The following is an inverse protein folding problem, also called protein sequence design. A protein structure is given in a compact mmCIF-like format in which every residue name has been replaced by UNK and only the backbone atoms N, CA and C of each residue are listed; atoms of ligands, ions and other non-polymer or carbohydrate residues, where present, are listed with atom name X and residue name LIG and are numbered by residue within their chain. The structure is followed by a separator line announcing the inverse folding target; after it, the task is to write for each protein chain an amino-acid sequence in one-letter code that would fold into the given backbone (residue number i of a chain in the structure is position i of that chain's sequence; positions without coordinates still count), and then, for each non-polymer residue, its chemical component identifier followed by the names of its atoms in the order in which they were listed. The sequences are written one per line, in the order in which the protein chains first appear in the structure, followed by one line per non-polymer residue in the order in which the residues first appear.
data_IF_008630319481
#
_entry.id   IF_008630319481
#
_cell.length_a   1.000
_cell.length_b   1.000
_cell.length_c   1.000
_cell.angle_alpha   90.00
_cell.angle_beta   90.00
_cell.angle_gamma   90.00
#
_symmetry.space_group_name_H-M   'P 1'
#
loop_
_entity.id
_entity.type
_entity.pdbx_description
1 polymer ?
#
# COMPACT_ATOMS: atom_id res chain seq x y z
N UNK A 1 6.81 -67.89 5.23
CA UNK A 1 5.98 -69.13 5.55
C UNK A 1 4.76 -68.44 4.75
N UNK A 2 4.93 -68.99 3.87
CA UNK A 2 4.01 -69.89 2.77
C UNK A 2 2.67 -68.97 1.83
N UNK A 3 3.61 -68.88 0.90
CA UNK A 3 3.02 -68.56 -0.59
C UNK A 3 2.55 -69.76 -0.71
N UNK A 4 1.63 -70.26 -1.86
CA UNK A 4 0.92 -69.93 -2.84
C UNK A 4 -0.35 -70.27 -3.77
N UNK A 5 -1.37 -69.73 -4.42
CA UNK A 5 -1.89 -71.17 -5.56
C UNK A 5 -2.71 -70.00 -5.99
N UNK A 6 -2.09 -70.28 -8.10
CA UNK A 6 -2.87 -69.97 -9.60
C UNK A 6 -3.84 -70.75 -9.54
N UNK A 7 -4.49 -69.81 -10.51
CA UNK A 7 -5.38 -71.22 -11.11
C UNK A 7 -5.61 -70.22 -12.25
N UNK A 8 -5.06 -69.72 -13.59
CA UNK A 8 -6.15 -70.33 -14.87
C UNK A 8 -6.53 -71.56 -15.03
N UNK A 9 -7.11 -71.31 -16.48
CA UNK A 9 -8.21 -70.76 -17.27
C UNK A 9 -9.10 -71.21 -18.03
N UNK A 10 -10.40 -71.23 -18.60
CA UNK A 10 -10.68 -71.71 -19.88
C UNK A 10 -11.77 -70.66 -20.58
N UNK A 11 -10.94 -70.69 -21.96
CA UNK A 11 -11.28 -70.50 -23.03
C UNK A 11 -12.45 -70.99 -23.83
N UNK A 12 -13.54 -70.21 -24.35
CA UNK A 12 -14.31 -70.69 -25.56
C UNK A 12 -14.83 -69.19 -26.42
N UNK A 13 -15.01 -69.29 -27.14
CA UNK A 13 -15.27 -68.62 -28.24
C UNK A 13 -16.45 -69.32 -29.15
N UNK A 14 -16.84 -68.70 -30.37
CA UNK A 14 -17.72 -67.40 -30.49
C UNK A 14 -19.22 -67.78 -31.24
N UNK A 15 -19.85 -67.30 -31.46
CA UNK A 15 -21.28 -67.09 -32.51
C UNK A 15 -21.58 -65.76 -32.37
N UNK A 16 -21.60 -64.68 -33.54
CA UNK A 16 -22.28 -64.54 -34.93
C UNK A 16 -23.37 -63.10 -34.90
N UNK A 17 -22.70 -62.67 -35.72
CA UNK A 17 -23.97 -61.55 -36.68
C UNK A 17 -25.26 -60.96 -35.76
N UNK A 18 -25.53 -59.83 -36.04
CA UNK A 18 -26.79 -58.97 -36.31
C UNK A 18 -26.65 -57.23 -36.22
N UNK A 19 -26.47 -56.79 -37.13
CA UNK A 19 -26.63 -55.69 -37.25
C UNK A 19 -26.25 -54.44 -37.32
N UNK A 20 -26.02 -53.65 -38.40
CA UNK A 20 -25.86 -52.39 -38.75
C UNK A 20 -26.51 -51.30 -38.93
N UNK A 21 -27.46 -51.04 -37.85
CA UNK A 21 -28.06 -49.98 -38.11
C UNK A 21 -29.02 -49.23 -37.17
N UNK A 22 -27.99 -49.00 -35.76
CA UNK A 22 -28.95 -48.37 -34.81
C UNK A 22 -27.63 -47.01 -34.77
N UNK A 23 -26.28 -47.13 -34.73
CA UNK A 23 -25.01 -46.57 -34.27
C UNK A 23 -25.19 -45.34 -35.12
N UNK A 24 -25.68 -44.86 -35.81
CA UNK A 24 -25.41 -43.43 -36.83
C UNK A 24 -26.29 -42.30 -36.33
N UNK A 25 -27.06 -43.08 -36.05
CA UNK A 25 -27.87 -41.65 -35.59
C UNK A 25 -27.92 -40.93 -34.08
N UNK A 26 -27.55 -41.73 -32.93
CA UNK A 26 -27.24 -41.47 -31.62
C UNK A 26 -25.84 -40.76 -32.02
N UNK A 27 -24.66 -41.24 -32.27
CA UNK A 27 -23.53 -40.12 -32.61
C UNK A 27 -23.40 -38.51 -32.81
N UNK A 28 -24.45 -38.42 -33.69
CA UNK A 28 -24.96 -37.28 -34.82
C UNK A 28 -25.56 -36.40 -33.87
N UNK A 29 -26.65 -36.96 -32.48
CA UNK A 29 -26.89 -36.33 -31.73
C UNK A 29 -26.41 -35.73 -30.70
N UNK A 30 -25.63 -36.38 -30.11
CA UNK A 30 -24.80 -36.38 -29.20
C UNK A 30 -23.49 -35.33 -29.79
N UNK A 31 -22.85 -35.76 -30.92
CA UNK A 31 -21.79 -34.50 -31.22
C UNK A 31 -22.48 -33.08 -31.47
N UNK A 32 -23.90 -33.16 -31.68
CA UNK A 32 -24.15 -31.55 -31.94
C UNK A 32 -24.97 -31.07 -30.49
N UNK A 33 -25.24 -31.84 -29.58
CA UNK A 33 -25.30 -31.44 -28.56
C UNK A 33 -24.05 -31.02 -27.45
N UNK A 34 -23.20 -31.87 -27.84
CA UNK A 34 -21.60 -31.12 -27.79
C UNK A 34 -20.61 -30.21 -28.31
N UNK A 35 -21.66 -29.56 -29.59
CA UNK A 35 -21.56 -28.56 -30.36
C UNK A 35 -21.95 -27.02 -29.79
N UNK A 36 -23.20 -27.65 -29.35
CA UNK A 36 -24.24 -26.65 -28.55
C UNK A 36 -23.86 -25.90 -26.99
N UNK A 37 -22.85 -27.07 -26.46
CA UNK A 37 -22.54 -27.12 -25.11
C UNK A 37 -21.33 -26.60 -25.24
N UNK A 38 -20.52 -26.68 -26.11
CA UNK A 38 -19.22 -26.13 -26.72
C UNK A 38 -18.86 -23.96 -26.96
N UNK A 39 -20.21 -24.08 -27.80
CA UNK A 39 -20.69 -22.84 -27.73
C UNK A 39 -21.21 -21.77 -26.89
N UNK A 40 -21.46 -22.66 -25.67
CA UNK A 40 -22.05 -21.51 -24.23
C UNK A 40 -20.53 -21.55 -23.31
N UNK A 41 -20.00 -22.52 -23.26
CA UNK A 41 -19.17 -21.96 -22.64
C UNK A 41 -17.50 -21.48 -23.33
N UNK A 42 -17.94 -20.59 -24.59
CA UNK A 42 -16.52 -19.64 -25.11
C UNK A 42 -17.69 -18.38 -24.95
N UNK A 43 -18.46 -18.02 -24.32
CA UNK A 43 -19.30 -16.89 -24.39
C UNK A 43 -18.94 -15.50 -23.06
N UNK A 44 -18.36 -16.53 -21.83
CA UNK A 44 -17.72 -15.91 -20.58
C UNK A 44 -16.32 -15.42 -20.23
N UNK A 45 -16.06 -15.17 -21.45
CA UNK A 45 -14.94 -14.44 -21.61
C UNK A 45 -15.04 -13.20 -21.61
N UNK A 46 -15.95 -12.54 -20.67
CA UNK A 46 -15.92 -10.95 -20.39
C UNK A 46 -15.06 -10.27 -20.98
N UNK A 47 -14.96 -9.76 -22.07
CA UNK A 47 -13.90 -9.16 -22.25
C UNK A 47 -13.59 -7.89 -21.10
N UNK A 48 -12.78 -8.12 -20.06
CA UNK A 48 -12.21 -6.97 -19.20
C UNK A 48 -11.87 -5.84 -20.23
N UNK A 49 -12.35 -5.08 -20.32
CA UNK A 49 -11.91 -3.74 -20.86
C UNK A 49 -10.27 -3.57 -20.64
N UNK A 50 -8.78 -3.59 -21.08
CA UNK A 50 -7.78 -3.81 -20.78
C UNK A 50 -7.31 -2.47 -20.92
N UNK A 51 -6.78 -1.88 -19.84
CA UNK A 51 -6.29 -0.55 -19.65
C UNK A 51 -4.86 -1.18 -20.37
N UNK A 52 -5.11 -0.16 -21.25
CA UNK A 52 -3.64 0.01 -22.55
C UNK A 52 -2.84 -0.16 -21.67
N UNK A 53 -1.28 -0.95 -22.28
CA UNK A 53 -0.42 -0.97 -21.62
C UNK A 53 0.25 0.88 -21.33
N UNK A 54 0.67 0.61 -20.37
CA UNK A 54 1.22 2.31 -20.08
C UNK A 54 2.40 2.46 -20.51
N UNK A 55 2.59 3.62 -21.78
CA UNK A 55 3.37 3.98 -22.44
C UNK A 55 4.73 4.48 -21.68
N UNK A 56 5.72 4.58 -22.41
CA UNK A 56 6.74 5.30 -22.10
C UNK A 56 6.84 6.88 -22.23
N UNK A 57 7.03 7.76 -21.11
CA UNK A 57 7.07 8.70 -20.97
C UNK A 57 8.77 9.05 -21.04
N UNK A 58 9.83 8.18 -21.00
CA UNK A 58 11.11 8.78 -20.94
C UNK A 58 11.47 7.89 -22.63
N UNK A 59 11.38 8.97 -23.28
CA UNK A 59 11.56 8.27 -25.08
C UNK A 59 12.63 9.09 -25.60
N UNK A 60 13.35 10.31 -24.40
CA UNK A 60 14.75 10.50 -24.70
C UNK A 60 16.04 10.15 -24.84
N UNK A 61 17.21 10.03 -24.75
CA UNK A 61 18.29 9.51 -24.64
C UNK A 61 18.81 10.51 -23.08
N UNK A 62 18.70 9.52 -22.12
CA UNK A 62 20.00 10.10 -20.93
C UNK A 62 21.06 10.91 -21.17
N UNK A 63 21.06 12.50 -20.58
CA UNK A 63 22.04 13.47 -21.62
C UNK A 63 22.39 13.83 -20.07
N UNK A 64 23.39 13.69 -19.15
CA UNK A 64 23.79 14.02 -17.74
C UNK A 64 23.97 15.73 -17.65
N UNK A 65 24.33 16.50 -18.63
CA UNK A 65 24.54 17.70 -18.80
C UNK A 65 23.03 18.80 -19.28
N UNK A 66 22.09 17.86 -19.15
CA UNK A 66 21.07 18.37 -20.15
C UNK A 66 20.24 18.65 -18.91
N UNK A 67 19.78 19.11 -17.97
CA UNK A 67 19.35 19.28 -16.77
C UNK A 67 17.62 20.11 -16.73
N UNK A 68 16.80 19.22 -15.88
CA UNK A 68 15.58 19.42 -15.09
C UNK A 68 15.41 19.55 -13.65
N UNK A 69 14.72 21.09 -13.16
CA UNK A 69 14.78 21.19 -12.27
C UNK A 69 13.21 20.65 -11.44
N UNK A 70 13.74 19.82 -10.60
CA UNK A 70 12.35 19.26 -10.16
C UNK A 70 11.82 20.35 -8.89
N UNK A 71 10.91 20.77 -8.83
CA UNK A 71 10.29 22.05 -7.92
C UNK A 71 9.46 21.97 -6.90
N UNK A 72 9.50 22.10 -5.72
CA UNK A 72 9.05 22.24 -4.31
C UNK A 72 9.38 21.02 -3.53
N UNK A 73 10.80 20.55 -3.82
CA UNK A 73 11.23 19.92 -2.77
C UNK A 73 12.46 19.75 -2.10
N UNK A 74 12.09 21.37 -1.68
CA UNK A 74 12.81 22.11 -0.61
C UNK A 74 12.19 22.11 0.55
N UNK A 75 12.33 21.96 1.79
CA UNK A 75 11.82 22.12 2.91
C UNK A 75 11.90 23.88 3.04
N UNK A 76 10.32 24.16 3.93
CA UNK A 76 10.77 25.31 4.21
C UNK A 76 11.42 26.19 5.24
N UNK A 77 11.97 24.76 5.85
CA UNK A 77 13.16 25.22 6.92
C UNK A 77 14.21 24.99 6.70
N UNK A 78 14.41 24.82 5.01
CA UNK A 78 16.17 24.80 4.58
C UNK A 78 16.45 26.45 4.38
N UNK A 79 16.40 27.43 4.99
CA UNK A 79 16.89 28.13 4.76
C UNK A 79 18.07 29.26 5.59
N UNK A 80 19.07 30.08 5.49
CA UNK A 80 19.98 30.83 5.68
C UNK A 80 20.18 30.71 7.40
N UNK A 81 19.49 31.07 7.77
CA UNK A 81 19.22 31.29 9.35
C UNK A 81 19.40 29.68 10.05
N UNK A 82 18.53 28.81 9.39
CA UNK A 82 18.43 27.30 10.28
C UNK A 82 19.94 26.75 9.98
N UNK A 83 20.55 27.26 9.26
CA UNK A 83 21.76 26.20 8.14
C UNK A 83 22.93 26.65 8.96
N UNK A 84 23.70 25.15 9.40
CA UNK A 84 24.74 24.81 9.95
C UNK A 84 25.98 24.16 9.45
N UNK A 85 25.78 24.45 7.66
CA UNK A 85 27.07 23.60 6.76
C UNK A 85 26.52 22.58 6.13
N UNK A 86 26.64 22.20 5.53
CA UNK A 86 27.53 20.89 4.37
C UNK A 86 27.08 19.53 5.29
N UNK A 87 26.88 18.57 5.57
CA UNK A 87 27.16 17.36 5.98
C UNK A 87 28.30 16.66 5.30
N UNK A 88 29.12 15.73 5.80
CA UNK A 88 30.31 14.96 4.67
C UNK A 88 29.93 14.44 3.99
N UNK A 89 30.59 14.16 3.27
CA UNK A 89 29.95 13.01 1.89
C UNK A 89 29.49 11.62 2.07
N UNK A 90 30.23 11.14 3.16
CA UNK A 90 29.56 9.96 3.84
C UNK A 90 28.63 9.62 4.38
N UNK A 91 27.60 11.30 4.51
CA UNK A 91 26.61 11.28 5.53
C UNK A 91 25.72 10.32 4.78
N UNK A 92 25.07 9.14 5.80
CA UNK A 92 24.36 8.00 5.23
C UNK A 92 23.03 8.69 4.81
N UNK A 93 22.18 8.45 3.56
CA UNK A 93 20.81 8.55 3.00
C UNK A 93 20.36 7.57 2.55
N UNK A 94 19.40 6.77 3.69
CA UNK A 94 18.76 5.78 3.42
C UNK A 94 16.91 6.24 3.17
N UNK A 95 16.49 5.55 2.56
CA UNK A 95 14.91 4.78 2.01
C UNK A 95 14.51 6.22 1.63
N UNK A 96 15.79 6.40 0.97
CA UNK A 96 15.02 8.35 -0.11
C UNK A 96 13.99 7.52 -1.25
N UNK A 97 12.85 8.25 -1.09
CA UNK A 97 11.59 7.50 -1.67
C UNK A 97 11.79 8.56 -2.79
N UNK A 98 11.94 7.90 -4.63
CA UNK A 98 11.61 8.63 -5.41
C UNK A 98 10.26 8.26 -6.37
N UNK A 99 9.77 9.32 -6.51
CA UNK A 99 8.38 9.14 -6.82
C UNK A 99 7.96 9.25 -8.16
N UNK A 100 7.20 8.43 -9.38
CA UNK A 100 6.91 8.67 -10.26
C UNK A 100 5.72 9.17 -10.74
N UNK A 101 5.78 9.52 -12.11
CA UNK A 101 4.74 10.11 -12.58
C UNK A 101 3.53 8.86 -13.66
N UNK A 102 1.73 9.11 -13.81
CA UNK A 102 1.48 8.01 -13.95
C UNK A 102 1.33 8.65 -15.73
N UNK A 103 1.60 7.83 -16.33
CA UNK A 103 1.03 8.35 -17.78
C UNK A 103 -0.50 9.27 -17.92
N UNK A 104 -0.89 10.37 -18.62
CA UNK A 104 -2.16 10.27 -18.31
C UNK A 104 -3.16 9.74 -18.96
N UNK A 105 -3.44 8.62 -19.70
CA UNK A 105 -3.88 7.96 -20.30
C UNK A 105 -4.20 7.07 -19.13
N UNK A 106 -3.25 6.60 -18.58
CA UNK A 106 -3.54 5.83 -17.24
C UNK A 106 -4.28 6.57 -15.80
N UNK A 107 -4.03 7.35 -15.45
CA UNK A 107 -4.61 8.19 -14.88
C UNK A 107 -6.10 8.59 -15.25
N UNK A 108 -6.27 8.55 -16.29
CA UNK A 108 -7.95 8.79 -16.62
C UNK A 108 -8.41 7.52 -16.52
N UNK A 109 -8.06 6.56 -16.90
CA UNK A 109 -8.44 4.89 -17.07
C UNK A 109 -8.44 4.63 -15.79
N UNK A 110 -7.53 5.31 -14.66
CA UNK A 110 -8.14 5.05 -12.94
C UNK A 110 -9.28 5.74 -12.43
N UNK A 111 -9.28 7.10 -13.20
CA UNK A 111 -10.06 8.36 -12.47
C UNK A 111 -11.93 6.91 -12.91
N UNK A 112 -11.33 6.87 -14.54
CA UNK A 112 -12.87 6.01 -14.97
C UNK A 112 -13.29 5.00 -13.79
N UNK A 113 -11.90 3.99 -13.47
CA UNK A 113 -12.12 2.74 -12.68
C UNK A 113 -13.02 2.95 -11.32
N UNK A 114 -12.49 4.27 -10.69
CA UNK A 114 -12.72 4.55 -9.63
C UNK A 114 -14.05 5.26 -9.43
N UNK A 115 -14.74 5.13 -9.91
CA UNK A 115 -16.27 5.73 -10.46
C UNK A 115 -17.27 3.99 -11.05
N UNK A 116 -16.69 3.40 -11.55
CA UNK A 116 -16.87 1.97 -11.36
C UNK A 116 -16.96 0.88 -10.27
N UNK A 117 -16.09 1.52 -9.58
CA UNK A 117 -15.68 0.78 -8.52
C UNK A 117 -16.96 0.97 -7.49
N UNK A 118 -17.42 2.08 -7.70
CA UNK A 118 -18.36 2.74 -6.55
C UNK A 118 -20.15 2.65 -7.32
N UNK A 119 -20.23 2.37 -8.51
CA UNK A 119 -21.60 2.31 -9.39
C UNK A 119 -21.82 1.12 -8.71
N UNK A 120 -23.44 0.49 -8.37
CA UNK A 120 -23.62 -0.88 -8.06
C UNK A 120 -24.29 -1.02 -9.65
N UNK A 121 -24.82 -0.38 -10.76
CA UNK A 121 -24.77 -0.76 -12.09
C UNK A 121 -23.48 -1.48 -12.98
N UNK A 122 -22.55 -1.09 -12.35
CA UNK A 122 -21.02 -1.28 -12.86
C UNK A 122 -20.60 -3.19 -13.24
N UNK A 123 -20.18 -3.53 -13.72
CA UNK A 123 -19.54 -4.81 -13.95
C UNK A 123 -18.21 -4.32 -12.70
N UNK A 124 -17.56 -3.74 -12.63
CA UNK A 124 -16.11 -3.69 -11.54
C UNK A 124 -17.35 -3.34 -9.84
N UNK A 125 -18.53 -2.84 -9.50
CA UNK A 125 -18.74 -2.38 -8.38
C UNK A 125 -18.12 -3.43 -7.45
N UNK A 126 -17.19 -3.10 -6.36
CA UNK A 126 -16.59 -2.97 -5.51
C UNK A 126 -15.64 -4.52 -5.86
N UNK A 127 -15.14 -4.67 -6.78
CA UNK A 127 -13.94 -5.11 -7.63
C UNK A 127 -12.45 -4.57 -7.26
N UNK A 128 -12.30 -4.60 -5.99
CA UNK A 128 -10.72 -4.21 -5.72
C UNK A 128 -9.80 -4.52 -6.07
N UNK A 129 -8.69 -4.11 -6.75
CA UNK A 129 -7.56 -4.15 -7.09
C UNK A 129 -6.55 -4.24 -5.79
N UNK A 130 -5.85 -5.99 -6.11
CA UNK A 130 -4.42 -5.55 -5.08
C UNK A 130 -3.20 -4.95 -5.51
N UNK A 131 -2.34 -4.45 -4.57
CA UNK A 131 -1.22 -3.58 -5.54
C UNK A 131 -0.50 -4.10 -6.39
N UNK A 132 -0.39 -5.65 -6.93
CA UNK A 132 0.69 -6.03 -7.96
C UNK A 132 -0.34 -5.50 -9.00
N UNK A 133 -1.92 -6.01 -8.88
CA UNK A 133 -2.75 -5.96 -10.20
C UNK A 133 -3.26 -4.20 -10.54
N UNK A 134 -3.05 -3.18 -9.49
CA UNK A 134 -2.93 -1.86 -9.80
C UNK A 134 -1.63 -1.17 -10.77
N UNK A 135 -0.36 -1.63 -9.83
CA UNK A 135 0.76 -1.72 -10.86
C UNK A 135 1.25 -2.34 -11.96
N UNK A 136 0.60 -3.18 -12.57
CA UNK A 136 0.36 -3.83 -13.97
C UNK A 136 -0.78 -3.02 -14.72
N UNK A 137 -1.57 -2.39 -13.97
CA UNK A 137 -2.67 -2.08 -14.87
C UNK A 137 -2.57 -0.10 -15.34
N UNK A 138 -2.15 0.05 -14.09
CA UNK A 138 -1.89 2.41 -13.91
C UNK A 138 -0.56 2.70 -13.48
N UNK A 139 0.21 1.69 -13.12
CA UNK A 139 1.41 2.12 -13.18
C UNK A 139 2.43 2.64 -14.25
N UNK A 140 3.14 2.98 -14.10
CA UNK A 140 4.08 3.62 -15.20
C UNK A 140 4.41 2.30 -15.98
N UNK A 141 5.19 2.87 -17.49
CA UNK A 141 6.11 2.04 -18.16
C UNK A 141 7.16 1.62 -17.34
N UNK A 142 7.03 0.01 -17.66
CA UNK A 142 8.06 -1.09 -16.99
C UNK A 142 9.91 -0.47 -17.45
N UNK A 143 9.64 -0.05 -18.73
CA UNK A 143 10.63 0.56 -19.17
C UNK A 143 11.75 1.73 -18.53
N UNK A 144 10.33 3.17 -18.42
CA UNK A 144 10.67 4.06 -17.45
C UNK A 144 10.89 3.57 -16.26
N UNK A 145 10.59 2.42 -15.51
CA UNK A 145 11.18 2.15 -14.45
C UNK A 145 12.85 1.86 -14.33
N UNK A 146 12.77 1.07 -15.14
CA UNK A 146 14.47 0.49 -15.66
C UNK A 146 15.41 1.55 -15.95
N UNK A 147 14.65 2.10 -16.38
CA UNK A 147 15.72 3.53 -17.34
C UNK A 147 15.79 4.58 -15.61
N UNK A 148 14.91 4.98 -14.87
CA UNK A 148 15.26 5.35 -13.93
C UNK A 148 16.30 4.43 -12.33
N UNK A 149 15.80 3.11 -12.15
CA UNK A 149 16.45 2.66 -11.54
C UNK A 149 18.29 2.21 -11.83
N UNK A 150 18.22 1.93 -13.25
CA UNK A 150 19.88 1.84 -14.26
C UNK A 150 20.31 3.08 -14.10
N UNK A 151 19.98 4.29 -13.93
CA UNK A 151 20.37 5.73 -13.50
C UNK A 151 20.62 5.89 -12.10
N UNK A 152 19.97 5.13 -11.02
CA UNK A 152 20.28 5.31 -9.82
C UNK A 152 21.49 4.98 -9.49
N UNK A 153 21.70 3.48 -10.40
CA UNK A 153 22.39 2.58 -10.22
C UNK A 153 24.06 2.76 -10.71
N UNK A 154 24.10 3.59 -11.99
CA UNK A 154 25.27 4.47 -12.13
C UNK A 154 25.80 5.32 -11.24
N UNK A 155 24.92 5.81 -10.82
CA UNK A 155 25.10 7.25 -9.60
C UNK A 155 25.94 6.37 -8.47
N UNK A 156 25.84 4.91 -8.28
CA UNK A 156 26.28 4.61 -7.36
C UNK A 156 24.80 4.15 -6.03
N UNK A 157 24.46 4.48 -6.33
CA UNK A 157 22.84 4.28 -5.37
C UNK A 157 22.39 2.56 -4.94
N UNK A 158 21.92 2.29 -3.71
CA UNK A 158 21.39 0.98 -4.13
C UNK A 158 20.12 1.45 -3.95
N UNK A 159 19.37 0.54 -5.08
CA UNK A 159 17.63 0.69 -5.06
C UNK A 159 17.61 -0.32 -4.43
N UNK A 160 17.15 -0.48 -3.15
CA UNK A 160 16.27 -1.35 -2.27
C UNK A 160 15.12 -2.19 -2.24
N UNK A 161 14.22 -1.11 -3.33
CA UNK A 161 12.50 -1.70 -3.62
C UNK A 161 12.12 -0.66 -4.92
N UNK A 162 11.47 -1.26 -5.96
CA UNK A 162 10.61 -0.68 -6.42
C UNK A 162 8.94 -1.50 -5.98
N UNK A 163 8.28 -0.32 -5.47
CA UNK A 163 6.75 -0.78 -4.81
C UNK A 163 5.87 -1.89 -6.09
N UNK A 164 5.05 -2.07 -5.30
CA UNK A 164 4.04 -3.18 -6.08
C UNK A 164 3.41 -2.00 -7.07
N UNK A 165 3.09 -0.88 -6.85
CA UNK A 165 2.27 -0.17 -7.79
C UNK A 165 3.67 0.32 -8.91
N UNK A 166 4.42 0.28 -8.75
CA UNK A 166 5.40 1.09 -9.81
C UNK A 166 5.49 2.27 -9.38
N UNK A 167 5.11 3.26 -8.73
CA UNK A 167 5.05 4.29 -8.28
C UNK A 167 6.19 5.24 -7.70
N UNK A 168 6.59 4.14 -6.88
CA UNK A 168 7.63 4.50 -5.90
C UNK A 168 9.05 3.55 -5.94
N UNK A 169 9.92 4.43 -6.19
CA UNK A 169 10.81 3.34 -6.21
C UNK A 169 11.62 4.23 -4.60
N UNK A 170 11.97 3.11 -3.89
CA UNK A 170 13.19 3.30 -2.49
C UNK A 170 14.47 2.81 -2.66
N UNK A 171 15.45 3.97 -2.56
CA UNK A 171 16.45 3.51 -2.34
C UNK A 171 17.87 4.24 -1.62
N UNK A 172 18.50 3.75 -1.41
CA UNK A 172 19.72 4.16 -0.41
C UNK A 172 21.08 4.85 -0.86
N UNK A 173 21.40 5.71 -0.72
CA UNK A 173 23.38 6.24 -0.32
C UNK A 173 23.91 6.83 0.53
N UNK A 174 24.34 8.29 0.05
CA UNK A 174 25.15 9.43 0.76
C UNK A 174 24.98 10.35 0.57
N UNK A 175 25.19 11.38 1.08
CA UNK A 175 24.99 12.88 0.52
C UNK A 175 26.28 13.61 -0.52
N UNK A 176 27.67 12.37 -0.26
CA UNK A 176 28.31 12.96 -1.90
C UNK A 176 27.76 12.26 -3.38
N UNK A 177 27.02 11.43 -2.77
CA UNK A 177 26.23 10.64 -4.35
C UNK A 177 24.94 11.96 -4.73
N UNK A 178 24.30 12.52 -3.34
CA UNK A 178 22.54 13.22 -4.10
C UNK A 178 23.30 14.59 -4.44
N UNK A 179 24.49 14.90 -3.89
CA UNK A 179 25.13 15.97 -4.41
C UNK A 179 25.49 15.83 -6.09
N UNK A 180 26.40 14.86 -6.12
CA UNK A 180 26.82 14.30 -7.62
C UNK A 180 25.52 14.07 -8.63
N UNK A 181 24.60 13.05 -8.66
CA UNK A 181 23.52 13.23 -8.87
C UNK A 181 22.67 13.97 -9.26
N UNK A 182 21.86 14.51 -7.88
CA UNK A 182 21.00 15.71 -8.06
C UNK A 182 21.19 16.81 -7.44
N UNK A 183 22.51 17.56 -7.92
CA UNK A 183 22.91 18.54 -8.17
C UNK A 183 22.25 19.32 -6.74
N UNK A 184 21.84 19.02 -5.84
CA UNK A 184 21.59 19.47 -4.47
C UNK A 184 22.71 19.27 -3.57
N UNK A 185 23.04 19.94 -2.36
CA UNK A 185 23.87 19.98 -1.27
C UNK A 185 23.09 19.31 0.25
N UNK A 186 22.91 18.56 0.85
CA UNK A 186 22.63 18.14 2.28
C UNK A 186 23.21 19.02 3.06
N UNK A 187 22.60 19.84 3.99
CA UNK A 187 22.96 20.53 5.17
C UNK A 187 22.19 20.32 6.60
N UNK A 188 23.11 20.15 7.21
CA UNK A 188 22.47 20.27 8.90
C UNK A 188 21.92 21.16 9.33
N UNK A 189 20.67 21.55 9.83
CA UNK A 189 19.75 22.28 10.05
C UNK A 189 19.55 22.55 11.79
N UNK A 190 19.65 23.83 12.17
CA UNK A 190 19.02 23.76 13.52
C UNK A 190 17.58 24.67 13.53
N UNK A 191 16.05 23.27 13.42
CA UNK A 191 14.89 24.43 13.40
C UNK A 191 13.96 23.18 14.31
N UNK A 192 13.32 24.17 15.20
CA UNK A 192 11.98 23.63 15.50
C UNK A 192 12.46 22.76 17.26
N UNK A 193 14.04 23.50 17.59
CA UNK A 193 14.34 22.91 18.88
C UNK A 193 15.45 22.05 18.52
N UNK A 194 15.42 21.32 17.12
CA UNK A 194 16.53 20.21 16.87
C UNK A 194 17.27 20.22 15.72
N UNK A 195 18.59 19.65 15.65
CA UNK A 195 19.16 19.13 14.51
C UNK A 195 18.67 18.26 13.32
N UNK A 196 18.05 18.90 12.47
CA UNK A 196 17.81 18.36 11.27
C UNK A 196 18.95 18.45 10.22
N UNK A 197 18.70 17.31 9.23
CA UNK A 197 19.06 17.80 7.68
C UNK A 197 18.27 17.77 6.99
N UNK A 198 18.64 19.19 5.96
CA UNK A 198 17.97 18.66 4.62
C UNK A 198 18.61 18.86 3.51
N UNK A 199 17.98 18.75 2.22
CA UNK A 199 18.73 19.76 0.78
C UNK A 199 18.02 21.48 0.72
N UNK A 200 19.43 21.50 0.69
CA UNK A 200 18.83 23.38 0.05
C UNK A 200 18.90 23.62 -0.81
N UNK A 201 18.48 23.07 -1.95
CA UNK A 201 17.80 23.55 -3.59
C UNK A 201 17.14 22.09 -3.95
N UNK A 202 15.83 22.53 -4.88
CA UNK A 202 15.47 21.87 -5.62
C UNK A 202 16.42 21.04 -6.28
N UNK A 203 16.62 19.71 -6.26
CA UNK A 203 17.50 18.58 -6.80
C UNK A 203 16.83 19.10 -8.15
N UNK A 204 17.90 18.20 -9.64
CA UNK A 204 17.48 18.33 -10.50
C UNK A 204 18.52 17.42 -11.36
N UNK A 205 17.73 16.35 -12.54
CA UNK A 205 17.73 15.64 -12.93
C UNK A 205 18.07 15.85 -14.37
N UNK A 206 18.59 14.52 -15.16
CA UNK A 206 18.50 14.84 -16.73
C UNK A 206 17.31 15.00 -17.16
N UNK A 207 17.16 15.95 -17.74
CA UNK A 207 15.85 16.64 -18.47
C UNK A 207 14.83 15.17 -19.10
N UNK A 208 15.37 14.33 -19.87
CA UNK A 208 14.77 12.75 -20.93
C UNK A 208 13.91 12.15 -18.71
N UNK A 209 14.75 12.65 -17.88
CA UNK A 209 14.15 11.77 -16.74
C UNK A 209 12.35 12.19 -16.04
N UNK A 210 12.91 13.83 -16.04
CA UNK A 210 12.24 14.87 -15.69
C UNK A 210 10.50 14.20 -16.26
N UNK A 211 10.36 13.89 -17.39
CA UNK A 211 9.19 13.27 -18.06
C UNK A 211 8.42 12.70 -17.34
N UNK A 212 8.92 11.63 -16.48
CA UNK A 212 8.18 9.95 -15.83
C UNK A 212 8.87 10.66 -14.08
N UNK A 213 9.42 11.45 -13.50
CA UNK A 213 9.86 11.63 -12.30
C UNK A 213 9.05 12.76 -11.69
N UNK A 214 7.98 12.87 -10.75
CA UNK A 214 7.74 13.93 -10.18
C UNK A 214 8.00 14.70 -8.96
N UNK A 215 9.50 13.71 -8.44
CA UNK A 215 10.33 14.43 -7.21
C UNK A 215 10.74 13.49 -6.33
N UNK A 216 12.23 13.77 -5.51
CA UNK A 216 12.23 12.59 -4.38
C UNK A 216 11.28 13.27 -2.58
N UNK A 217 10.92 12.28 -2.26
CA UNK A 217 10.46 11.96 -0.91
C UNK A 217 11.89 11.98 0.27
N UNK A 218 12.17 12.21 1.43
CA UNK A 218 12.60 12.17 2.10
C UNK A 218 14.72 12.36 2.39
N UNK A 219 14.84 13.79 1.05
CA UNK A 219 15.81 14.54 1.23
C UNK A 219 16.05 15.23 2.49
N UNK A 220 15.05 14.92 3.16
CA UNK A 220 15.35 15.19 4.95
C UNK A 220 14.76 14.75 5.84
N UNK A 221 15.29 15.18 7.41
CA UNK A 221 14.44 14.32 8.13
C UNK A 221 13.27 14.89 8.88
N UNK A 222 12.74 15.96 8.56
CA UNK A 222 11.83 16.52 9.15
C UNK A 222 10.22 15.62 8.69
N UNK A 223 9.74 14.97 10.27
CA UNK A 223 8.23 14.71 10.62
C UNK A 223 7.25 15.39 10.74
N UNK A 224 6.14 15.20 10.03
CA UNK A 224 4.86 15.69 10.45
C UNK A 224 4.94 16.14 11.96
N UNK A 225 3.84 16.77 12.38
CA UNK A 225 3.43 17.07 13.65
C UNK A 225 2.15 16.71 13.67
N UNK A 226 1.90 15.66 14.82
CA UNK A 226 0.57 16.25 15.20
C UNK A 226 -0.09 17.10 14.95
N UNK A 227 -1.34 17.16 14.67
CA UNK A 227 -1.96 19.06 14.21
C UNK A 227 -2.62 18.93 15.69
N UNK A 228 -3.04 17.83 16.42
CA UNK A 228 -3.93 17.87 17.58
C UNK A 228 -3.34 18.37 18.56
N UNK A 229 -3.81 19.44 19.23
CA UNK A 229 -3.62 19.95 20.59
C UNK A 229 -3.65 18.69 21.40
N UNK A 230 -2.68 18.31 22.61
CA UNK A 230 -2.47 17.56 23.41
C UNK A 230 -4.25 17.98 24.16
N UNK A 231 -4.99 17.03 23.71
CA UNK A 231 -6.84 16.83 24.51
C UNK A 231 -5.81 16.71 26.27
N UNK A 232 -6.28 18.15 26.62
CA UNK A 232 -6.38 17.97 28.09
C UNK A 232 -7.66 16.69 28.64
N UNK A 233 -7.42 15.74 28.86
CA UNK A 233 -8.27 15.15 29.51
C UNK A 233 -9.18 15.66 30.26
N UNK A 234 -10.22 16.14 29.87
CA UNK A 234 -11.21 17.46 29.94
C UNK A 234 -12.25 15.82 30.36
N UNK A 235 -12.65 14.59 31.18
CA UNK A 235 -13.45 13.46 31.46
C UNK A 235 -13.99 14.64 32.62
N UNK A 236 -14.70 15.32 32.34
CA UNK A 236 -15.54 16.13 33.33
C UNK A 236 -16.86 15.85 32.88
N UNK A 237 -17.40 14.71 33.69
CA UNK A 237 -18.78 14.38 33.55
C UNK A 237 -19.43 15.13 34.20
N UNK A 238 -19.82 16.30 34.21
CA UNK A 238 -20.26 17.98 34.29
C UNK A 238 -19.72 18.82 34.24
N UNK A 239 -20.99 19.57 33.27
CA UNK A 239 -20.75 21.17 33.07
C UNK A 239 -20.42 21.06 31.32
N UNK A 240 -21.72 20.57 30.71
CA UNK A 240 -21.89 20.66 29.62
C UNK A 240 -20.88 20.22 28.13
N UNK A 241 -20.05 19.59 28.69
CA UNK A 241 -19.62 18.68 27.83
C UNK A 241 -20.18 17.09 26.99
N UNK A 242 -20.05 17.27 25.91
CA UNK A 242 -20.95 16.14 25.37
C UNK A 242 -19.83 15.43 24.47
N UNK A 243 -19.35 14.17 24.97
CA UNK A 243 -18.53 13.38 23.96
C UNK A 243 -19.10 12.44 23.19
N UNK A 244 -18.71 12.38 22.00
CA UNK A 244 -19.43 11.34 20.82
C UNK A 244 -19.15 10.06 21.10
N UNK A 245 -19.99 9.10 21.90
CA UNK A 245 -19.86 7.48 22.03
C UNK A 245 -20.03 6.73 20.99
N UNK A 246 -19.73 5.59 20.77
CA UNK A 246 -20.00 4.39 20.09
C UNK A 246 -21.15 4.48 18.86
N UNK A 247 -22.01 4.85 19.98
CA UNK A 247 -23.54 5.09 19.73
C UNK A 247 -24.08 6.11 18.76
N UNK A 248 -23.41 7.24 19.42
CA UNK A 248 -23.44 8.34 18.91
C UNK A 248 -22.98 8.62 17.29
N UNK A 249 -21.63 8.19 16.77
CA UNK A 249 -20.95 7.80 15.88
C UNK A 249 -21.87 6.93 15.01
N UNK A 250 -22.15 6.06 15.43
CA UNK A 250 -23.24 4.81 14.33
C UNK A 250 -24.76 5.84 14.11
N UNK A 251 -24.80 6.54 15.03
CA UNK A 251 -26.49 7.38 14.40
C UNK A 251 -25.67 8.45 13.66
N UNK A 252 -24.42 9.08 13.56
CA UNK A 252 -24.35 10.63 12.87
C UNK A 252 -24.22 9.79 11.69
N UNK A 253 -23.12 8.71 11.37
CA UNK A 253 -22.47 7.95 10.22
C UNK A 253 -23.67 7.18 9.44
N UNK A 254 -24.71 6.73 10.39
CA UNK A 254 -25.44 6.04 10.00
C UNK A 254 -24.95 4.59 9.47
N UNK A 255 -24.48 3.93 10.57
CA UNK A 255 -23.82 2.89 10.81
C UNK A 255 -24.69 1.77 10.96
N UNK A 256 -25.72 2.21 12.30
CA UNK A 256 -26.50 1.30 12.51
C UNK A 256 -27.45 0.31 11.11
N UNK A 257 -27.23 0.99 10.18
CA UNK A 257 -28.12 0.57 8.66
C UNK A 257 -26.83 -1.03 8.16
N UNK A 258 -25.58 -0.44 8.20
CA UNK A 258 -24.37 -1.66 8.52
C UNK A 258 -24.48 -2.79 9.75
N UNK A 259 -24.76 -2.13 10.53
CA UNK A 259 -24.28 -3.17 11.80
C UNK A 259 -25.63 -4.07 11.52
N UNK A 260 -27.07 -3.80 11.84
CA UNK A 260 -28.06 -4.29 11.12
C UNK A 260 -28.10 -5.53 10.54
N UNK A 261 -27.28 -5.53 9.16
CA UNK A 261 -27.37 -6.12 7.75
C UNK A 261 -25.90 -6.74 8.36
N UNK A 262 -25.37 -6.93 9.40
CA UNK A 262 -24.27 -7.79 9.97
C UNK A 262 -23.30 -7.25 8.90
N UNK A 263 -23.00 -6.26 8.86
CA UNK A 263 -22.08 -5.37 8.08
C UNK A 263 -21.03 -4.48 9.31
N UNK A 264 -20.01 -5.07 9.79
CA UNK A 264 -19.58 -4.77 10.92
C UNK A 264 -17.95 -5.00 11.06
N UNK A 265 -17.50 -5.03 9.73
CA UNK A 265 -15.70 -5.23 9.29
C UNK A 265 -15.26 -6.72 9.87
N UNK A 266 -15.82 -7.77 9.70
CA UNK A 266 -15.73 -9.02 9.77
C UNK A 266 -14.56 -9.40 8.47
N UNK A 267 -13.34 -10.33 8.93
CA UNK A 267 -12.79 -10.43 8.13
C UNK A 267 -11.90 -9.44 7.57
N UNK A 268 -12.03 -8.09 7.98
CA UNK A 268 -11.32 -6.88 7.28
C UNK A 268 -10.35 -6.67 8.60
N UNK A 269 -8.62 -6.21 8.16
CA UNK A 269 -7.88 -5.64 9.02
C UNK A 269 -7.90 -3.68 8.77
N UNK A 270 -8.09 -2.86 9.79
CA UNK A 270 -7.53 -1.76 10.16
C UNK A 270 -5.83 -1.32 10.70
N UNK A 271 -5.71 -1.16 9.71
CA UNK A 271 -3.74 -0.44 9.89
C UNK A 271 -4.28 0.88 10.46
N UNK A 272 -3.58 1.63 11.70
CA UNK A 272 -3.42 2.77 12.42
C UNK A 272 -1.67 2.71 12.26
N UNK A 273 -1.72 4.30 11.44
CA UNK A 273 0.13 4.19 11.60
C UNK A 273 0.39 5.12 12.88
N UNK A 274 1.39 4.69 13.64
CA UNK A 274 1.42 5.49 14.75
C UNK A 274 3.11 5.90 14.77
N UNK A 275 3.51 6.96 15.84
CA UNK A 275 4.69 7.05 16.10
C UNK A 275 4.71 6.58 17.79
N UNK A 276 4.02 6.41 18.24
CA UNK A 276 4.53 5.57 19.46
C UNK A 276 3.24 3.73 19.78
N UNK A 277 3.70 3.05 20.90
CA UNK A 277 3.10 1.84 21.26
C UNK A 277 2.27 2.59 22.10
N UNK A 278 1.39 1.59 22.62
CA UNK A 278 0.25 1.50 23.19
C UNK A 278 1.01 1.31 24.88
N UNK A 279 0.16 2.09 25.93
CA UNK A 279 0.64 1.98 27.36
C UNK A 279 -0.04 0.73 28.00
N UNK A 280 -1.03 -0.06 27.67
CA UNK A 280 -1.67 -0.59 27.33
C UNK A 280 -2.96 -1.27 26.82
N UNK A 281 -3.39 -2.43 26.38
CA UNK A 281 -4.14 -2.66 25.73
C UNK A 281 -5.41 -3.12 26.00
N UNK A 282 -5.20 -2.97 27.47
CA UNK A 282 -6.78 -3.13 28.33
C UNK A 282 -7.76 -1.94 28.39
N UNK A 283 -6.94 -1.02 27.82
CA UNK A 283 -7.65 0.21 28.26
C UNK A 283 -8.48 0.07 26.37
N UNK A 284 -8.37 -0.49 25.25
CA UNK A 284 -9.14 -0.83 24.30
C UNK A 284 -10.57 -1.55 24.87
N UNK A 285 -9.94 -2.35 25.52
CA UNK A 285 -11.21 -3.71 25.76
C UNK A 285 -11.96 -3.01 26.97
N UNK A 286 -11.29 -2.37 28.09
CA UNK A 286 -12.30 -1.07 28.62
C UNK A 286 -13.09 -0.73 27.98
N UNK A 287 -12.95 0.26 27.07
CA UNK A 287 -13.66 0.66 26.11
C UNK A 287 -14.75 0.12 25.11
N UNK A 288 -14.15 -1.13 24.73
CA UNK A 288 -15.68 -1.69 24.08
C UNK A 288 -16.12 -2.30 24.81
N UNK A 289 -15.96 -3.02 25.94
CA UNK A 289 -16.84 -3.34 26.96
C UNK A 289 -18.01 -2.19 27.91
N UNK A 290 -17.46 -1.24 27.87
CA UNK A 290 -18.08 0.27 28.50
C UNK A 290 -18.88 0.52 27.39
N UNK A 291 -18.76 0.38 25.99
CA UNK A 291 -19.99 0.80 25.16
C UNK A 291 -20.49 -0.25 24.20
N UNK A 292 -20.61 -1.34 24.64
CA UNK A 292 -21.51 -2.52 24.34
C UNK A 292 -20.86 -3.39 22.99
N UNK A 293 -19.02 -2.97 22.80
CA UNK A 293 -18.68 -3.49 21.45
C UNK A 293 -18.48 -5.21 21.85
N UNK A 294 -18.24 -5.84 22.93
CA UNK A 294 -17.61 -6.89 23.27
C UNK A 294 -18.92 -7.94 22.84
N UNK A 295 -19.64 -7.65 22.12
CA UNK A 295 -21.03 -8.53 21.12
C UNK A 295 -20.44 -9.28 19.84
N UNK A 296 -19.20 -8.16 19.54
CA UNK A 296 -18.58 -8.19 18.27
C UNK A 296 -17.58 -8.98 18.45
N UNK A 297 -17.68 -10.24 18.05
CA UNK A 297 -16.59 -11.38 17.92
C UNK A 297 -15.57 -11.43 16.62
N UNK A 298 -14.54 -11.03 16.85
CA UNK A 298 -13.74 -11.99 15.54
C UNK A 298 -12.41 -10.14 15.73
N UNK A 299 -12.72 -9.05 16.44
CA UNK A 299 -11.99 -8.35 16.78
C UNK A 299 -11.21 -8.35 17.52
N UNK A 300 -9.56 -7.89 16.97
CA UNK A 300 -8.62 -8.18 17.98
C UNK A 300 -7.95 -6.54 17.68
N UNK A 301 -6.78 -6.67 18.45
CA UNK A 301 -5.59 -5.05 18.61
C UNK A 301 -4.49 -6.05 18.95
N UNK A 302 -3.45 -5.49 17.88
CA UNK A 302 -2.24 -6.08 18.01
C UNK A 302 -1.40 -4.28 17.70
N UNK A 303 0.29 -4.63 18.29
CA UNK A 303 1.11 -3.85 17.59
C UNK A 303 2.01 -4.82 16.95
N UNK A 304 2.62 -3.96 15.50
CA UNK A 304 4.14 -4.42 14.89
C UNK A 304 4.58 -3.03 14.48
N UNK A 305 6.00 -3.37 14.75
CA UNK A 305 7.32 -2.87 13.57
C UNK A 305 7.30 -2.91 12.59
N UNK A 306 7.20 -2.72 11.70
CA UNK A 306 7.21 -3.23 10.56
C UNK A 306 8.57 -2.66 9.88
N UNK A 307 9.39 -3.63 9.65
CA UNK A 307 10.42 -3.39 8.66
C UNK A 307 10.56 -3.24 7.45
N UNK A 308 11.21 -2.64 7.01
CA UNK A 308 10.99 -2.52 5.24
C UNK A 308 11.45 -3.80 4.72
N UNK A 309 11.07 -4.19 3.31
CA UNK A 309 10.97 -5.42 2.43
C UNK A 309 12.17 -5.80 2.13
N UNK A 310 13.25 -4.83 1.99
CA UNK A 310 14.97 -4.51 1.80
C UNK A 310 15.24 -3.66 2.22
N UNK A 311 16.46 -3.43 2.21
CA UNK A 311 17.23 -2.03 2.92
C UNK A 311 17.75 -2.17 4.21
N UNK A 312 17.74 -1.22 4.89
CA UNK A 312 18.11 -1.03 6.49
C UNK A 312 16.72 -1.12 7.08
N UNK A 313 16.90 -1.70 8.16
CA UNK A 313 15.57 -1.49 9.38
C UNK A 313 15.76 -0.09 9.54
N UNK A 314 14.96 0.76 9.03
CA UNK A 314 14.63 1.78 10.07
C UNK A 314 12.94 2.10 11.05
N UNK A 315 12.46 1.02 11.18
CA UNK A 315 11.57 0.80 11.66
C UNK A 315 11.65 -0.11 13.53
N UNK A 316 12.17 1.14 14.01
CA UNK A 316 12.21 0.54 15.87
C UNK A 316 11.31 0.44 16.35
N UNK A 317 11.02 -0.21 17.68
CA UNK A 317 9.93 0.46 18.28
C UNK A 317 10.08 1.14 19.36
N UNK A 318 9.07 2.18 18.94
CA UNK A 318 9.67 3.79 19.83
C UNK A 318 9.11 3.40 21.08
N UNK A 319 8.17 2.57 21.84
CA UNK A 319 8.31 2.07 23.01
C UNK A 319 6.67 3.29 23.63
N UNK A 320 6.60 3.84 24.46
CA UNK A 320 5.47 4.63 24.95
C UNK A 320 5.95 6.00 24.86
N UNK A 321 5.29 7.05 24.06
CA UNK A 321 5.67 8.00 24.61
C UNK A 321 4.44 9.16 24.93
N UNK A 322 4.22 10.45 24.76
CA UNK A 322 3.17 11.33 24.87
C UNK A 322 2.36 11.25 24.32
N UNK A 323 2.63 10.91 22.75
CA UNK A 323 1.35 10.44 22.28
C UNK A 323 0.39 9.32 22.10
N UNK A 324 0.47 8.54 23.07
CA UNK A 324 -0.13 7.07 22.77
C UNK A 324 -1.28 7.51 23.22
N UNK A 325 -2.17 8.97 24.15
CA UNK A 325 -3.57 8.89 24.12
C UNK A 325 -4.21 9.45 23.02
N UNK A 326 -3.37 9.73 21.61
CA UNK A 326 -3.63 9.77 19.99
C UNK A 326 -3.87 7.97 19.68
N UNK A 327 -2.69 7.33 20.05
CA UNK A 327 -2.68 5.96 19.52
C UNK A 327 -4.14 5.36 19.77
N UNK A 328 -4.23 4.88 21.20
CA UNK A 328 -5.60 4.61 22.02
C UNK A 328 -6.86 4.71 21.62
N UNK A 329 -6.93 6.91 21.19
CA UNK A 329 -8.01 7.24 20.99
C UNK A 329 -8.50 6.45 19.06
N UNK A 330 -7.45 6.79 18.60
CA UNK A 330 -7.44 5.77 16.86
C UNK A 330 -8.10 4.26 17.15
N UNK A 331 -7.13 3.63 17.89
CA UNK A 331 -7.69 2.37 18.44
C UNK A 331 -9.26 1.93 18.67
N UNK A 332 -9.75 2.81 19.47
CA UNK A 332 -11.14 2.99 19.92
C UNK A 332 -12.27 3.04 19.07
N UNK A 333 -11.70 4.38 18.50
CA UNK A 333 -12.89 4.67 17.35
C UNK A 333 -12.85 3.93 16.20
N UNK A 334 -11.85 3.66 15.53
CA UNK A 334 -11.95 2.80 14.80
C UNK A 334 -12.48 1.40 14.62
N UNK A 335 -12.35 0.99 15.98
CA UNK A 335 -13.12 -0.35 16.52
C UNK A 335 -14.61 0.05 16.97
N UNK A 336 -15.29 1.13 17.32
CA UNK A 336 -16.72 1.69 17.27
C UNK A 336 -17.08 1.75 15.76
N UNK A 337 -16.05 2.14 14.29
CA UNK A 337 -16.85 2.28 13.15
C UNK A 337 -16.67 1.06 12.92
N UNK A 338 -16.03 -0.32 13.15
CA UNK A 338 -16.09 -1.47 12.40
C UNK A 338 -15.60 -2.74 13.51
N UNK A 339 -16.57 -2.84 14.46
CA UNK A 339 -16.54 -3.34 15.63
C UNK A 339 -15.84 -4.87 15.14
N UNK A 340 -15.94 -5.70 14.49
CA UNK A 340 -15.75 -7.08 14.35
C UNK A 340 -14.16 -6.83 13.41
N UNK A 341 -13.76 -5.72 12.64
CA UNK A 341 -12.41 -5.75 12.57
C UNK A 341 -11.42 -6.25 13.61
N UNK A 342 -10.23 -6.77 12.99
CA UNK A 342 -8.99 -6.58 13.38
C UNK A 342 -8.42 -5.46 13.55
N UNK A 343 -7.26 -4.78 14.48
CA UNK A 343 -6.74 -3.50 14.70
C UNK A 343 -5.41 -3.83 14.92
N UNK A 344 -4.46 -3.13 13.70
CA UNK A 344 -3.45 -3.44 13.56
C UNK A 344 -1.99 -2.16 13.93
N UNK A 345 -1.72 -1.41 14.91
CA UNK A 345 -1.22 -0.56 15.00
C UNK A 345 0.20 -0.70 14.92
N UNK A 346 0.46 -0.06 13.52
CA UNK A 346 1.80 -0.27 12.67
C UNK A 346 2.93 1.11 13.31
N UNK A 347 3.30 0.84 14.26
CA UNK A 347 4.47 1.83 14.73
C UNK A 347 6.31 1.99 14.28
N UNK A 348 6.10 3.39 14.40
CA UNK A 348 7.92 3.52 14.19
C UNK A 348 8.89 4.42 15.16
N UNK A 349 9.92 4.38 15.38
CA UNK A 349 10.22 5.16 16.24
C UNK A 349 10.87 6.55 15.38
N UNK A 350 10.29 7.98 15.66
CA UNK A 350 10.88 9.03 14.46
C UNK A 350 12.37 8.71 14.65
N UNK A 351 13.10 9.08 13.65
CA UNK A 351 14.58 9.15 13.30
C UNK A 351 15.03 9.96 13.88
N UNK A 352 14.01 11.28 14.00
CA UNK A 352 14.30 12.66 14.74
C UNK A 352 14.97 11.98 16.61
N UNK A 353 15.90 13.03 17.04
CA UNK A 353 15.66 13.04 18.28
C UNK A 353 14.64 13.26 19.10
N UNK A 354 14.01 13.00 19.77
CA UNK A 354 13.08 13.66 21.10
C UNK A 354 13.17 15.15 21.14
N UNK A 355 12.35 15.91 20.66
CA UNK A 355 12.42 17.24 21.11
C UNK A 355 12.23 16.79 22.92
N UNK A 356 13.23 17.57 23.04
CA UNK A 356 13.03 17.93 25.16
C UNK A 356 11.75 18.95 25.01
N UNK A 357 10.94 18.34 25.65
CA UNK A 357 9.43 19.08 26.03
C UNK A 357 9.86 20.00 26.98
#
# INVERSE_FOLDING_TARGET
MLEPTMLEPTMLEPMSRASKSGHTLIATMVAVVFVALGLEIAFETSARAQTPPARPMITQAIVEANLARLFGNVRPEAVAANDRGRVPDNFSMEHMLLQLKRPPAQEQALSQLIDQLHDPASPNFHRWLSPNQFGAQFGPAGSDIQQVTGWLHRHGFTVNLVYPSGMTIDFSGNAGQIFAAFHTEIHSLQARGATHFANMSDPQIPAALASAVAGIVSLNDFMPRPVMRKPKADYTVGGGSYLVTPADLATIYNFNQLFNNNISGQNQTIYLIEDTDLYSTNDWTTFRSAFGLSGYTGASLSTVHPAPPSGSNNCNAPGVNADDGEAILDAEYASAAAPSAAIVMASCRSTSPPSAG
#
